data_IF_903704928786
#
_entry.id   IF_903704928786
#
_cell.length_a   1.000
_cell.length_b   1.000
_cell.length_c   1.000
_cell.angle_alpha   90.00
_cell.angle_beta   90.00
_cell.angle_gamma   90.00
#
_symmetry.space_group_name_H-M   'P 1'
#
loop_
_entity.id
_entity.type
_entity.pdbx_description
1 polymer ?
#
# COMPACT_ATOMS: atom_id res chain seq x y z
N UNK A 1 14.46 -5.17 10.22
CA UNK A 1 14.47 -4.05 10.85
C UNK A 1 14.00 -3.44 12.13
N UNK A 2 12.65 -4.21 12.88
CA UNK A 2 12.80 -4.71 14.27
C UNK A 2 13.70 -4.72 15.08
N UNK A 3 14.43 -5.93 14.58
CA UNK A 3 15.58 -6.30 15.04
C UNK A 3 16.49 -5.82 15.68
N UNK A 4 16.81 -4.62 14.50
CA UNK A 4 17.96 -3.78 14.63
C UNK A 4 18.05 -2.67 15.50
N UNK A 5 16.16 -2.51 15.36
CA UNK A 5 15.96 -1.11 16.58
C UNK A 5 15.56 -1.32 17.81
N UNK A 6 15.45 -3.12 17.89
CA UNK A 6 15.08 -3.21 19.67
C UNK A 6 13.64 -3.20 19.74
N UNK A 7 13.04 -3.29 18.53
CA UNK A 7 11.34 -3.44 18.55
C UNK A 7 10.75 -4.83 18.79
N UNK A 8 9.96 -5.64 19.37
CA UNK A 8 9.11 -6.77 19.71
C UNK A 8 8.75 -7.11 18.46
N UNK A 9 8.57 -7.99 18.14
CA UNK A 9 7.48 -8.26 17.03
C UNK A 9 6.32 -8.42 17.71
N UNK A 10 4.98 -7.77 17.01
CA UNK A 10 3.83 -8.28 17.61
C UNK A 10 2.65 -7.16 16.64
N UNK A 11 2.11 -6.48 17.28
CA UNK A 11 0.54 -6.03 16.69
C UNK A 11 1.02 -4.35 16.41
N UNK A 12 1.49 -3.77 17.56
CA UNK A 12 2.78 -2.32 17.35
C UNK A 12 3.72 -1.97 16.94
N UNK A 13 4.54 -3.49 16.72
CA UNK A 13 5.87 -3.15 16.24
C UNK A 13 5.95 -2.32 15.10
N UNK A 14 5.32 -2.50 13.98
CA UNK A 14 5.05 -1.64 12.70
C UNK A 14 4.69 0.29 13.07
N UNK A 15 3.54 0.09 14.45
CA UNK A 15 3.63 1.53 14.60
C UNK A 15 4.81 2.29 15.81
N UNK A 16 5.37 1.26 16.24
CA UNK A 16 6.91 1.39 17.27
C UNK A 16 8.31 1.76 16.69
N UNK A 17 7.96 1.13 15.07
CA UNK A 17 8.91 1.42 14.33
C UNK A 17 8.48 2.80 13.56
N UNK A 18 7.46 3.18 12.99
CA UNK A 18 7.05 4.36 12.44
C UNK A 18 7.86 5.41 13.22
N UNK A 19 7.71 5.42 14.42
CA UNK A 19 8.26 6.92 15.41
C UNK A 19 9.54 6.24 15.59
N UNK A 20 10.61 5.56 16.08
CA UNK A 20 11.58 5.53 16.09
C UNK A 20 12.56 5.85 14.77
N UNK A 21 11.53 5.58 13.62
CA UNK A 21 11.86 5.89 12.48
C UNK A 21 11.96 7.67 11.71
N UNK A 22 11.30 8.77 13.33
CA UNK A 22 11.22 9.85 12.97
C UNK A 22 9.66 10.34 11.80
N UNK A 23 8.51 9.29 12.19
CA UNK A 23 7.38 9.38 11.57
C UNK A 23 7.45 9.09 10.48
N UNK A 24 8.16 8.31 9.88
CA UNK A 24 8.10 7.29 8.47
C UNK A 24 6.59 6.58 8.42
N UNK A 25 5.66 6.43 7.36
CA UNK A 25 5.16 5.49 7.55
C UNK A 25 4.89 4.04 6.83
N UNK A 26 4.99 3.46 8.06
CA UNK A 26 5.52 1.78 7.57
C UNK A 26 4.34 0.99 7.12
N UNK A 27 4.55 0.29 5.76
CA UNK A 27 3.84 -0.78 5.23
C UNK A 27 4.18 -1.67 5.95
N UNK A 28 3.60 -2.73 6.36
CA UNK A 28 3.64 -4.21 7.20
C UNK A 28 3.02 -5.10 5.92
N UNK A 29 3.58 -6.08 5.26
CA UNK A 29 3.25 -6.84 4.68
C UNK A 29 2.69 -8.07 5.42
N UNK A 30 1.26 -8.80 5.25
CA UNK A 30 0.44 -9.67 6.23
C UNK A 30 -0.35 -10.25 5.33
N UNK A 31 -1.29 -11.06 6.19
CA UNK A 31 -2.78 -11.53 5.72
C UNK A 31 -3.26 -9.99 5.36
N UNK A 32 -3.25 -9.83 6.87
CA UNK A 32 -3.75 -7.92 6.89
C UNK A 32 -2.70 -7.52 6.75
N UNK A 33 -2.72 -6.58 5.49
CA UNK A 33 -1.71 -5.64 5.57
C UNK A 33 -1.79 -4.48 6.49
N UNK A 34 -0.92 -3.98 7.65
CA UNK A 34 -0.94 -3.01 8.59
C UNK A 34 0.22 -1.42 7.64
N UNK A 35 -0.69 -0.46 7.44
CA UNK A 35 -0.06 0.77 7.46
C UNK A 35 -0.03 1.26 8.63
N UNK A 36 1.24 1.74 9.17
CA UNK A 36 1.39 2.42 10.17
C UNK A 36 1.95 3.84 10.57
N UNK A 37 1.62 5.18 11.12
CA UNK A 37 1.45 6.16 11.06
C UNK A 37 2.35 6.30 12.86
N UNK A 38 2.65 7.48 13.37
CA UNK A 38 2.85 7.92 14.65
C UNK A 38 1.49 8.03 15.00
N UNK A 39 0.46 8.69 14.45
CA UNK A 39 -0.84 8.48 14.51
C UNK A 39 -2.15 7.74 14.56
N UNK A 40 -1.40 6.65 14.22
CA UNK A 40 -1.72 5.30 13.86
C UNK A 40 -1.73 4.11 13.22
N UNK A 41 -3.06 2.73 13.06
CA UNK A 41 -2.88 2.29 12.37
C UNK A 41 -3.85 1.78 11.61
N UNK A 42 -3.60 1.83 10.32
CA UNK A 42 -4.44 1.20 8.97
C UNK A 42 -4.29 -0.27 8.56
N UNK A 43 -6.12 -0.91 8.64
CA UNK A 43 -5.88 -2.01 8.22
C UNK A 43 -6.25 -2.27 6.61
N UNK A 44 -5.40 -2.66 5.56
CA UNK A 44 -6.05 -3.64 4.79
C UNK A 44 -5.81 -4.91 4.61
N UNK A 45 -7.07 -5.57 4.66
CA UNK A 45 -7.90 -6.71 4.93
C UNK A 45 -8.50 -7.04 3.96
N UNK A 46 -8.67 -6.51 2.63
CA UNK A 46 -9.01 -7.29 1.27
C UNK A 46 -8.30 -8.37 0.80
N UNK A 47 -9.22 -9.46 0.70
CA UNK A 47 -8.83 -11.09 0.01
C UNK A 47 -7.82 -10.55 -1.33
N UNK A 48 -7.05 -11.10 -1.12
CA UNK A 48 -5.53 -11.54 -2.06
C UNK A 48 -5.61 -12.59 -2.72
N UNK A 49 -5.00 -13.01 -3.71
CA UNK A 49 -4.65 -14.21 -4.28
C UNK A 49 -4.25 -15.32 -3.51
N UNK A 50 -4.67 -16.70 -3.57
CA UNK A 50 -3.97 -17.74 -2.84
C UNK A 50 -3.22 -18.24 -2.54
N UNK A 51 -1.74 -17.42 -3.90
CA UNK A 51 -1.04 -17.96 -4.25
C UNK A 51 0.19 -16.31 -4.08
N UNK A 52 1.14 -16.88 -3.55
CA UNK A 52 2.44 -16.00 -3.60
C UNK A 52 3.52 -16.23 -4.44
N UNK A 53 4.08 -15.05 -4.81
CA UNK A 53 5.16 -15.77 -6.18
C UNK A 53 5.81 -14.67 -6.03
N UNK A 54 7.21 -14.67 -5.97
CA UNK A 54 8.35 -13.47 -6.42
C UNK A 54 7.60 -12.33 -7.25
N UNK A 55 8.25 -11.31 -6.64
CA UNK A 55 7.80 -10.32 -7.50
C UNK A 55 6.83 -9.58 -7.37
N UNK A 56 5.29 -10.18 -6.66
CA UNK A 56 4.76 -9.29 -5.78
C UNK A 56 4.99 -7.94 -4.65
N UNK A 57 6.26 -8.34 -4.21
CA UNK A 57 6.97 -6.95 -3.91
C UNK A 57 7.15 -6.09 -4.41
N UNK A 58 7.29 -5.96 -5.87
CA UNK A 58 8.17 -5.16 -6.78
C UNK A 58 6.60 -4.49 -7.41
N UNK A 59 5.73 -5.35 -7.65
CA UNK A 59 4.32 -4.66 -7.94
C UNK A 59 3.68 -3.52 -7.05
N UNK A 60 3.48 -4.01 -5.72
CA UNK A 60 3.55 -3.22 -4.65
C UNK A 60 4.43 -2.23 -4.81
N UNK A 61 5.75 -1.82 -4.87
CA UNK A 61 6.44 -0.73 -4.65
C UNK A 61 6.09 0.16 -5.54
N UNK A 62 5.68 -0.25 -7.16
CA UNK A 62 5.91 0.63 -8.23
C UNK A 62 4.56 1.66 -8.19
N UNK A 63 3.25 0.27 -7.62
CA UNK A 63 1.78 1.07 -7.26
C UNK A 63 2.32 1.94 -6.35
N UNK A 64 2.69 2.16 -5.29
CA UNK A 64 2.62 3.15 -4.54
C UNK A 64 3.80 4.42 -4.62
N UNK A 65 4.76 3.87 -5.20
CA UNK A 65 5.61 4.72 -5.84
C UNK A 65 4.41 5.82 -7.17
N UNK A 66 3.79 5.42 -7.91
CA UNK A 66 2.71 5.82 -8.36
C UNK A 66 1.66 6.55 -7.48
N UNK A 67 1.46 5.88 -6.35
CA UNK A 67 0.07 6.71 -5.52
C UNK A 67 0.58 7.41 -4.66
N UNK A 68 2.40 7.71 -4.52
CA UNK A 68 3.45 9.23 -3.76
C UNK A 68 3.02 10.18 -5.16
N UNK A 69 3.70 9.94 -6.06
CA UNK A 69 3.54 10.66 -6.82
C UNK A 69 1.92 11.57 -6.99
N UNK A 70 1.45 10.82 -6.93
CA UNK A 70 0.07 11.86 -7.24
C UNK A 70 -0.17 12.64 -5.85
N UNK A 71 0.05 12.04 -4.69
CA UNK A 71 -0.15 12.53 -3.73
C UNK A 71 0.71 14.03 -3.74
N UNK A 72 1.97 14.02 -4.04
CA UNK A 72 3.18 14.61 -4.57
C UNK A 72 2.56 16.05 -5.09
N UNK A 73 1.76 15.47 -6.40
CA UNK A 73 0.88 15.94 -7.30
C UNK A 73 0.01 17.00 -6.69
N UNK A 74 -0.61 16.34 -5.55
CA UNK A 74 -2.03 17.25 -5.20
C UNK A 74 -1.57 18.02 -4.10
N UNK A 75 -0.48 17.85 -3.22
CA UNK A 75 -0.05 18.91 -2.45
C UNK A 75 0.78 20.01 -3.40
N UNK A 76 1.04 19.78 -4.16
CA UNK A 76 2.02 20.71 -4.87
C UNK A 76 0.84 21.97 -5.25
N UNK A 77 -0.39 21.23 -6.15
CA UNK A 77 -1.93 22.02 -6.71
C UNK A 77 -2.62 22.75 -5.62
N UNK A 78 -2.38 21.79 -4.53
CA UNK A 78 -3.12 22.69 -3.00
C UNK A 78 -1.90 23.79 -2.93
N UNK A 79 -0.94 23.99 -2.63
CA UNK A 79 0.12 25.17 -2.87
C UNK A 79 0.01 26.19 -3.56
N UNK A 80 -0.41 25.73 -4.80
CA UNK A 80 -1.14 26.76 -6.31
C UNK A 80 -2.35 26.90 -6.04
N UNK A 81 -3.09 27.17 -4.63
CA UNK A 81 -4.18 27.61 -4.72
C UNK A 81 -5.51 26.87 -5.42
N UNK A 82 -4.95 26.00 -6.06
CA UNK A 82 -6.36 25.14 -6.64
C UNK A 82 -7.26 24.78 -5.79
N UNK A 83 -8.87 25.19 -5.99
CA UNK A 83 -9.72 24.35 -5.46
C UNK A 83 -10.35 22.88 -5.24
N UNK A 84 -9.43 21.94 -4.94
CA UNK A 84 -9.13 20.71 -4.37
C UNK A 84 -9.84 20.27 -3.25
N UNK A 85 -10.36 18.99 -2.76
CA UNK A 85 -11.16 18.64 -1.44
C UNK A 85 -10.28 18.99 -0.49
N UNK A 86 -10.30 19.13 0.76
CA UNK A 86 -9.50 19.40 1.93
C UNK A 86 -9.45 17.92 2.26
N UNK A 87 -8.30 17.81 2.53
CA UNK A 87 -7.42 16.67 3.36
C UNK A 87 -6.28 16.83 4.14
N UNK A 88 -5.99 16.24 4.85
CA UNK A 88 -5.05 16.23 6.10
C UNK A 88 -3.16 15.82 5.04
N UNK A 89 -3.03 17.00 4.67
CA UNK A 89 -1.64 16.35 3.99
C UNK A 89 -0.57 15.18 4.47
N UNK A 90 -0.88 15.30 5.90
CA UNK A 90 0.64 14.46 6.59
C UNK A 90 -0.64 12.98 6.50
N UNK A 91 -1.87 12.50 6.26
CA UNK A 91 -2.12 11.24 5.74
C UNK A 91 -1.92 11.02 4.58
N UNK A 92 -1.55 11.70 3.38
CA UNK A 92 -0.73 11.72 1.96
C UNK A 92 -0.51 10.17 1.95
N UNK A 93 0.80 10.17 2.38
CA UNK A 93 1.47 8.45 2.81
C UNK A 93 0.80 7.35 3.03
N UNK A 94 -0.27 7.56 3.66
CA UNK A 94 -0.70 6.60 4.30
C UNK A 94 -1.46 6.10 3.59
N UNK A 95 -2.72 7.01 2.89
CA UNK A 95 -3.53 6.69 1.77
C UNK A 95 -3.18 5.93 0.78
N UNK A 96 -1.81 6.81 0.29
CA UNK A 96 -1.21 6.33 -0.59
C UNK A 96 -0.81 4.68 -0.74
N UNK A 97 -0.09 4.26 1.02
CA UNK A 97 0.09 2.76 0.90
C UNK A 97 -0.74 1.61 0.96
N UNK A 98 -2.13 2.44 1.72
CA UNK A 98 -3.41 1.46 1.69
C UNK A 98 -4.27 1.63 0.45
N UNK A 99 -3.95 2.87 -0.79
CA UNK A 99 -4.37 2.21 -2.21
C UNK A 99 -3.81 1.41 -2.98
N UNK A 100 -2.38 1.62 -2.96
CA UNK A 100 -1.34 0.50 -3.64
C UNK A 100 -2.05 -0.68 -2.86
N UNK A 101 -1.94 -1.05 -1.47
CA UNK A 101 -1.87 -2.42 -1.13
C UNK A 101 -3.70 -2.79 -1.35
N UNK A 102 -4.60 -2.22 -1.47
CA UNK A 102 -5.90 -2.39 -1.98
C UNK A 102 -6.03 -2.63 -3.76
N UNK A 103 -5.26 -2.17 -4.28
CA UNK A 103 -5.22 -1.84 -6.00
C UNK A 103 -4.12 -3.70 -5.77
N UNK A 104 -2.89 -3.87 -5.35
CA UNK A 104 -2.27 -5.16 -5.86
C UNK A 104 -2.86 -6.26 -4.67
N UNK A 105 -3.49 -6.40 -3.58
CA UNK A 105 -4.33 -7.53 -3.48
C UNK A 105 -5.64 -7.76 -4.28
N UNK A 106 -6.51 -7.21 -4.83
CA UNK A 106 -7.60 -7.26 -5.92
C UNK A 106 -6.77 -7.64 -7.16
N UNK A 107 -5.59 -6.91 -7.68
CA UNK A 107 -4.80 -7.61 -8.88
C UNK A 107 -4.43 -9.12 -8.75
N UNK A 108 -3.82 -9.40 -7.05
CA UNK A 108 -3.43 -10.88 -7.36
C UNK A 108 -4.73 -11.38 -7.03
N UNK A 109 -6.15 -11.37 -6.40
CA UNK A 109 -6.88 -12.00 -6.62
C UNK A 109 -7.20 -12.51 -7.60
N UNK A 110 -7.83 -11.52 -8.90
CA UNK A 110 -8.18 -11.34 -10.35
C UNK A 110 -7.38 -12.30 -10.80
N UNK A 111 -5.77 -12.02 -10.99
CA UNK A 111 -5.21 -13.29 -11.36
C UNK A 111 -4.82 -14.44 -11.44
N UNK A 112 -5.08 -14.93 -9.75
CA UNK A 112 -5.54 -16.39 -9.40
C UNK A 112 -6.99 -16.81 -9.65
N UNK A 113 -8.05 -15.83 -9.81
CA UNK A 113 -9.29 -16.76 -10.59
C UNK A 113 -8.90 -17.29 -12.02
N UNK A 114 -7.90 -16.10 -12.92
CA UNK A 114 -7.94 -16.34 -13.79
C UNK A 114 -7.07 -17.96 -14.40
N UNK A 115 -6.02 -17.41 -13.55
CA UNK A 115 -5.14 -18.31 -14.12
C UNK A 115 -4.24 -19.65 -12.68
N UNK A 116 -5.17 -19.57 -11.58
CA UNK A 116 -4.85 -20.59 -10.47
C UNK A 116 -3.27 -20.53 -10.05
N UNK A 117 -3.26 -21.58 -9.59
CA UNK A 117 -1.66 -22.06 -9.09
C UNK A 117 -0.32 -21.94 -10.25
N UNK A 118 -1.23 -21.87 -11.49
CA UNK A 118 0.44 -21.03 -12.59
C UNK A 118 0.52 -19.77 -12.44
N UNK A 119 -0.37 -18.97 -11.80
CA UNK A 119 -0.15 -17.35 -12.34
C UNK A 119 1.66 -16.96 -11.61
N UNK A 120 2.30 -15.88 -12.02
CA UNK A 120 3.55 -15.71 -11.76
C UNK A 120 3.28 -14.13 -11.81
N UNK A 121 4.19 -13.37 -11.40
CA UNK A 121 3.97 -11.71 -10.88
C UNK A 121 3.84 -11.05 -12.67
N UNK A 122 4.53 -11.44 -13.31
CA UNK A 122 4.42 -10.67 -14.54
C UNK A 122 2.89 -10.84 -15.36
N UNK A 123 2.02 -11.69 -14.62
CA UNK A 123 0.52 -11.77 -14.80
C UNK A 123 -0.42 -10.81 -14.38
N UNK A 124 -0.04 -10.53 -13.25
CA UNK A 124 -0.40 -9.41 -12.50
C UNK A 124 -0.26 -8.22 -12.88
N UNK A 125 0.77 -7.83 -13.91
CA UNK A 125 0.91 -6.50 -14.58
C UNK A 125 -0.56 -6.30 -15.39
N UNK A 126 -0.93 -6.93 -15.96
CA UNK A 126 -2.44 -6.77 -16.80
C UNK A 126 -3.53 -6.40 -15.78
N UNK A 127 -3.09 -6.75 -15.18
CA UNK A 127 -4.54 -6.84 -13.93
C UNK A 127 -4.58 -5.69 -12.82
N UNK A 128 -3.13 -4.71 -13.28
CA UNK A 128 -3.75 -3.48 -11.95
C UNK A 128 -4.20 -2.33 -12.73
N UNK A 129 -4.40 -2.31 -13.62
CA UNK A 129 -5.16 -1.21 -14.11
C UNK A 129 -6.88 -1.69 -13.90
N UNK A 130 -7.06 -2.83 -13.99
CA UNK A 130 -8.31 -3.78 -13.97
C UNK A 130 -9.09 -3.47 -12.60
N UNK A 131 -7.52 -4.16 -11.72
CA UNK A 131 -7.77 -3.81 -10.54
C UNK A 131 -8.32 -2.37 -9.85
N UNK A 132 -7.87 -1.34 -10.50
CA UNK A 132 -7.45 0.01 -9.87
C UNK A 132 -9.42 0.83 -10.19
N UNK A 133 -9.81 0.09 -11.71
CA UNK A 133 -10.95 0.02 -12.06
C UNK A 133 -11.88 -0.26 -11.22
N UNK A 134 -11.61 -1.87 -10.35
CA UNK A 134 -13.02 -1.94 -9.71
C UNK A 134 -12.82 -1.42 -8.50
N UNK A 135 -11.76 -0.86 -7.93
CA UNK A 135 -11.96 0.38 -6.48
C UNK A 135 -12.16 1.78 -6.92
N UNK A 136 -12.10 2.22 -7.95
CA UNK A 136 -11.79 3.84 -7.75
C UNK A 136 -12.71 4.22 -8.58
N UNK A 137 -13.43 3.52 -9.86
CA UNK A 137 -13.73 3.98 -10.80
C UNK A 137 -15.43 3.60 -10.87
#
# INVERSE_FOLDING_TARGET
>A
LCRAMRIDAGEHAAKELSVALGGLTILEKGRTDRIATPRGVVECDLEGGLKRCGGQGDLLSGTLGTFLAWAKRFEERKAQGEALPDFDLDELPMLAAYGASCVTRTASRRGFARLGRSMLANDLLSEIGPAYGDLFV
#
